data_IF_128965552930
#
_entry.id   IF_128965552930
#
_cell.length_a   1.000
_cell.length_b   1.000
_cell.length_c   1.000
_cell.angle_alpha   90.00
_cell.angle_beta   90.00
_cell.angle_gamma   90.00
#
_symmetry.space_group_name_H-M   'P 1'
#
loop_
_entity.id
_entity.type
_entity.pdbx_description
1 polymer ?
#
# COMPACT_ATOMS: atom_id res chain seq x y z
N UNK A 1 -2.75 8.90 -4.49
CA UNK A 1 -4.07 8.57 -4.84
C UNK A 1 -5.06 9.30 -5.30
N UNK A 2 -5.66 10.12 -4.89
CA UNK A 2 -6.16 10.90 -5.63
C UNK A 2 -6.15 10.61 -7.50
N UNK A 3 -5.10 11.31 -7.99
CA UNK A 3 -5.05 10.92 -9.27
C UNK A 3 -4.50 9.84 -10.29
N UNK A 4 -5.29 8.78 -9.12
CA UNK A 4 -5.47 7.70 -9.61
C UNK A 4 -6.83 7.19 -10.00
N UNK A 5 -7.43 7.45 -8.76
CA UNK A 5 -8.71 6.96 -8.24
C UNK A 5 -9.86 7.73 -9.18
N UNK A 6 -9.62 9.48 -8.84
CA UNK A 6 -10.67 10.16 -9.93
C UNK A 6 -10.74 9.52 -11.61
N UNK A 7 -9.49 9.55 -12.25
CA UNK A 7 -9.56 9.28 -13.73
C UNK A 7 -10.24 7.99 -13.71
N UNK A 8 -9.84 7.15 -12.87
CA UNK A 8 -10.28 5.69 -12.82
C UNK A 8 -11.75 5.88 -12.96
N UNK A 9 -13.18 6.53 -11.83
CA UNK A 9 -14.13 6.59 -11.39
C UNK A 9 -14.16 7.69 -12.85
N UNK A 10 -13.95 8.35 -13.48
CA UNK A 10 -14.17 9.04 -14.48
C UNK A 10 -14.63 8.30 -15.60
N UNK A 11 -13.63 7.06 -15.84
CA UNK A 11 -13.36 6.44 -17.22
C UNK A 11 -14.55 5.87 -16.49
N UNK A 12 -14.68 4.77 -15.75
CA UNK A 12 -15.93 4.27 -15.47
C UNK A 12 -16.89 4.73 -15.50
N UNK A 13 -17.54 5.55 -14.85
CA UNK A 13 -18.54 6.29 -14.99
C UNK A 13 -19.43 6.78 -16.49
N UNK A 14 -17.95 7.20 -16.99
CA UNK A 14 -18.35 8.38 -18.40
C UNK A 14 -18.40 6.75 -19.49
N UNK A 15 -18.06 5.75 -19.06
CA UNK A 15 -18.49 4.75 -20.24
C UNK A 15 -19.83 4.25 -19.74
N UNK A 16 -20.16 3.60 -18.61
CA UNK A 16 -21.57 3.76 -18.27
C UNK A 16 -22.44 5.03 -18.96
N UNK A 17 -21.59 6.41 -18.43
CA UNK A 17 -23.12 7.39 -19.01
C UNK A 17 -22.82 7.61 -20.65
N UNK A 18 -21.88 7.13 -21.09
CA UNK A 18 -21.89 6.89 -22.83
C UNK A 18 -22.77 5.46 -23.31
N UNK A 19 -23.35 4.92 -22.48
CA UNK A 19 -24.08 3.56 -22.62
C UNK A 19 -25.45 4.21 -22.25
N UNK A 20 -25.62 4.73 -21.02
CA UNK A 20 -27.19 5.08 -21.27
C UNK A 20 -27.23 6.23 -21.70
N UNK A 21 -26.58 7.15 -22.45
CA UNK A 21 -27.00 7.81 -23.23
C UNK A 21 -27.16 7.29 -24.75
N UNK A 22 -26.27 6.06 -25.12
CA UNK A 22 -26.92 5.48 -26.62
C UNK A 22 -28.03 4.66 -26.76
N UNK A 23 -28.32 4.46 -25.12
CA UNK A 23 -29.43 3.35 -25.13
C UNK A 23 -31.12 4.02 -25.02
N UNK A 24 -31.49 3.72 -25.89
CA UNK A 24 -32.77 4.71 -25.49
C UNK A 24 -33.87 3.44 -24.38
N UNK A 25 -33.65 4.38 -23.40
CA UNK A 25 -34.79 3.71 -22.00
C UNK A 25 -36.40 4.24 -21.67
N UNK A 26 -37.02 3.36 -21.82
CA UNK A 26 -38.11 4.16 -21.45
C UNK A 26 -37.98 5.06 -20.01
N UNK A 27 -38.14 5.79 -20.13
CA UNK A 27 -38.22 6.96 -18.68
C UNK A 27 -39.81 6.81 -17.88
N UNK A 28 -38.88 6.63 -16.61
CA UNK A 28 -39.68 6.15 -15.54
C UNK A 28 -38.99 5.80 -14.25
N UNK A 29 -39.51 5.46 -12.98
CA UNK A 29 -38.78 5.37 -12.11
C UNK A 29 -37.91 3.70 -12.10
N UNK A 30 -38.95 2.58 -12.55
CA UNK A 30 -37.93 1.74 -12.74
C UNK A 30 -36.90 1.75 -13.91
N UNK A 31 -36.52 2.58 -14.79
CA UNK A 31 -35.82 2.81 -15.24
C UNK A 31 -34.48 3.27 -14.60
N UNK A 32 -34.90 4.10 -13.53
CA UNK A 32 -34.20 4.52 -12.42
C UNK A 32 -33.29 3.43 -11.47
N UNK A 33 -34.34 2.92 -11.33
CA UNK A 33 -33.44 1.73 -10.09
C UNK A 33 -32.86 0.86 -11.20
N UNK A 34 -33.09 0.46 -12.35
CA UNK A 34 -32.54 -0.34 -12.86
C UNK A 34 -30.81 0.00 -13.23
N UNK A 35 -31.05 1.32 -13.67
CA UNK A 35 -29.83 1.71 -13.87
C UNK A 35 -28.84 2.23 -13.01
N UNK A 36 -29.58 1.97 -11.71
CA UNK A 36 -28.64 2.66 -10.31
C UNK A 36 -28.27 1.34 -9.66
N UNK A 37 -29.11 0.34 -10.39
CA UNK A 37 -28.48 -1.28 -9.58
C UNK A 37 -27.42 -1.77 -10.59
N UNK A 38 -27.49 -1.20 -12.06
CA UNK A 38 -26.37 -1.64 -13.02
C UNK A 38 -25.01 -0.67 -12.61
N UNK A 39 -25.36 0.45 -12.38
CA UNK A 39 -23.91 1.41 -12.28
C UNK A 39 -23.20 1.31 -10.72
N UNK A 40 -24.01 0.88 -10.12
CA UNK A 40 -23.38 0.43 -8.75
C UNK A 40 -22.88 -0.83 -8.42
N UNK A 41 -23.32 -1.74 -8.86
CA UNK A 41 -22.99 -3.52 -9.97
C UNK A 41 -21.77 -3.19 -10.98
N UNK A 42 -21.48 -1.94 -11.75
CA UNK A 42 -20.62 -1.94 -12.26
C UNK A 42 -19.26 -1.08 -11.34
N UNK A 43 -19.39 -0.07 -10.62
CA UNK A 43 -18.60 0.68 -10.10
C UNK A 43 -18.28 -0.40 -8.97
N UNK A 44 -18.62 -1.40 -8.18
CA UNK A 44 -18.35 -2.31 -7.36
C UNK A 44 -17.35 -3.28 -7.62
N UNK A 45 -17.97 -4.13 -8.89
CA UNK A 45 -17.04 -4.92 -9.55
C UNK A 45 -15.30 -4.78 -10.17
N UNK A 46 -15.29 -3.40 -10.60
CA UNK A 46 -14.75 -2.58 -11.16
C UNK A 46 -13.16 -1.84 -10.39
N UNK A 47 -13.98 -1.53 -9.48
CA UNK A 47 -12.64 -1.65 -7.67
C UNK A 47 -12.36 -2.97 -6.95
N UNK A 48 -13.34 -3.72 -7.18
CA UNK A 48 -12.67 -5.14 -7.02
C UNK A 48 -11.13 -5.71 -7.61
N UNK A 49 -11.90 -5.49 -9.04
CA UNK A 49 -10.64 -5.67 -9.68
C UNK A 49 -9.56 -5.40 -9.72
N UNK A 50 -9.11 -3.70 -9.94
CA UNK A 50 -8.86 -2.87 -9.55
C UNK A 50 -7.85 -3.29 -7.81
N UNK A 51 -8.28 -3.77 -6.91
CA UNK A 51 -7.88 -4.21 -5.83
C UNK A 51 -7.15 -5.20 -6.01
N UNK A 52 -7.39 -6.26 -6.68
CA UNK A 52 -7.21 -7.79 -6.87
C UNK A 52 -5.67 -7.38 -8.00
N UNK A 53 -5.98 -6.72 -9.15
CA UNK A 53 -4.48 -6.60 -9.75
C UNK A 53 -3.54 -5.65 -9.14
N UNK A 54 -3.96 -4.59 -8.07
CA UNK A 54 -2.93 -3.99 -7.23
C UNK A 54 -2.44 -4.95 -6.14
N UNK A 55 -2.76 -6.12 -5.82
CA UNK A 55 -2.94 -7.22 -4.73
C UNK A 55 -0.96 -7.77 -5.18
N UNK A 56 -0.99 -7.96 -6.65
CA UNK A 56 0.17 -8.90 -7.18
C UNK A 56 1.29 -8.15 -6.78
N UNK A 57 1.35 -7.00 -6.14
CA UNK A 57 2.34 -5.52 -6.43
C UNK A 57 3.22 -5.69 -7.67
N UNK A 58 2.88 -4.79 -8.38
CA UNK A 58 3.36 -5.55 -10.11
C UNK A 58 4.31 -3.91 -10.38
N UNK A 59 5.72 -4.47 -10.58
CA UNK A 59 7.18 -4.13 -10.35
C UNK A 59 7.10 -2.65 -11.09
N UNK A 60 6.65 -3.24 -12.19
CA UNK A 60 6.03 -1.60 -13.40
C UNK A 60 5.43 -0.90 -12.77
N UNK A 61 3.96 -1.02 -11.37
CA UNK A 61 3.91 -0.03 -10.92
C UNK A 61 4.49 0.72 -9.97
N UNK A 62 5.08 0.41 -9.12
CA UNK A 62 6.12 0.72 -8.21
C UNK A 62 6.60 2.12 -8.23
N UNK A 63 7.18 2.46 -9.24
CA UNK A 63 7.85 3.96 -9.85
C UNK A 63 6.48 5.01 -9.93
N UNK A 64 5.65 4.58 -10.87
CA UNK A 64 4.95 5.73 -11.48
C UNK A 64 3.69 5.83 -10.02
N UNK A 65 3.95 5.39 -9.46
CA UNK A 65 2.33 4.83 -7.83
C UNK A 65 3.10 5.52 -7.14
N UNK A 66 4.27 5.64 -6.85
CA UNK A 66 5.59 6.18 -5.59
C UNK A 66 6.02 5.30 -4.85
N UNK A 67 5.75 3.80 -4.72
CA UNK A 67 6.27 3.21 -3.95
C UNK A 67 5.17 1.96 -3.75
N UNK A 68 5.23 0.82 -2.93
CA UNK A 68 4.65 0.07 -2.31
C UNK A 68 3.70 0.55 -1.42
N UNK A 69 4.24 1.30 -0.69
CA UNK A 69 3.02 1.55 0.20
C UNK A 69 2.08 2.95 -0.24
N UNK A 70 2.39 3.11 -1.22
CA UNK A 70 1.27 3.73 -2.19
C UNK A 70 0.45 2.98 -2.43
N UNK A 71 0.83 1.64 -3.26
CA UNK A 71 0.31 0.55 -4.06
C UNK A 71 -1.03 0.22 -2.98
N UNK A 72 -0.10 -0.03 -1.69
CA UNK A 72 -1.10 -0.92 -0.69
C UNK A 72 -2.00 0.58 -0.06
N UNK A 73 -2.09 1.62 -0.36
CA UNK A 73 -2.87 2.69 0.17
C UNK A 73 -4.70 2.81 -0.49
N UNK A 74 -3.69 2.75 -1.75
CA UNK A 74 -4.75 2.77 -3.06
C UNK A 74 -5.31 1.24 -3.05
N UNK A 75 -4.92 0.39 -2.57
CA UNK A 75 -5.61 -0.69 -3.14
C UNK A 75 -6.31 -0.54 -1.55
N UNK A 76 -6.26 -0.37 0.08
CA UNK A 76 -7.03 -0.21 0.40
C UNK A 76 -8.01 0.93 0.57
N UNK A 77 -8.43 1.93 -0.31
CA UNK A 77 -9.29 2.98 -0.94
C UNK A 77 -9.57 2.39 -1.79
N UNK A 78 -9.40 1.61 -2.62
CA UNK A 78 -10.24 1.09 -3.61
C UNK A 78 -11.21 -0.34 -3.27
N UNK A 79 -10.60 -0.72 -2.50
CA UNK A 79 -11.11 -1.80 -1.73
C UNK A 79 -12.60 -1.59 -0.51
N UNK A 80 -12.09 -0.32 0.10
CA UNK A 80 -13.86 0.41 0.65
C UNK A 80 -14.39 1.14 -0.52
N UNK A 81 -13.47 1.54 -1.16
CA UNK A 81 -15.40 2.29 -2.17
C UNK A 81 -15.69 0.89 -2.63
N UNK A 82 -14.87 -0.30 -3.32
CA UNK A 82 -15.48 -1.45 -3.93
C UNK A 82 -16.99 -1.47 -2.59
N UNK A 83 -16.67 -2.65 -1.41
CA UNK A 83 -17.68 -2.45 -0.55
C UNK A 83 -19.12 -1.66 -0.75
N UNK A 84 -18.04 -0.17 -0.59
CA UNK A 84 -19.85 0.77 -0.34
C UNK A 84 -20.49 0.74 -1.69
N UNK A 85 -19.82 0.68 -2.87
CA UNK A 85 -20.48 0.31 -4.30
C UNK A 85 -21.67 -1.13 -3.76
N UNK A 86 -20.53 -1.99 -3.23
CA UNK A 86 -21.67 -3.31 -3.29
C UNK A 86 -23.19 -3.28 -2.23
N UNK A 87 -22.83 -2.19 -0.95
CA UNK A 87 -23.48 -1.95 -0.13
C UNK A 87 -24.94 -1.23 -0.69
N UNK A 88 -24.06 -0.09 -1.72
CA UNK A 88 -25.59 0.81 -2.49
C UNK A 88 -26.34 -0.23 -3.44
N UNK A 89 -25.77 -1.26 -4.23
CA UNK A 89 -25.99 -2.09 -5.54
C UNK A 89 -27.12 -2.94 -4.26
N UNK A 90 -26.62 -3.61 -2.94
CA UNK A 90 -27.42 -5.34 -2.50
C UNK A 90 -28.69 -3.88 -1.54
N UNK A 91 -28.18 -2.84 -1.11
CA UNK A 91 -29.82 -2.02 -0.93
C UNK A 91 -30.78 -1.48 -1.63
N UNK A 92 -30.19 -1.35 -3.22
CA UNK A 92 -30.82 -0.87 -4.08
C UNK A 92 -32.19 -2.54 -4.23
N UNK A 93 -31.08 -3.27 -4.70
CA UNK A 93 -31.46 -4.67 -4.92
C UNK A 93 -32.87 -5.18 -3.43
N UNK A 94 -32.56 -4.71 -2.24
CA UNK A 94 -33.26 -5.42 -1.53
C UNK A 94 -34.66 -4.08 -1.38
N UNK A 95 -34.85 -3.02 -2.10
CA UNK A 95 -36.10 -2.39 -2.13
C UNK A 95 -36.87 -2.84 -3.59
N UNK A 96 -36.45 -3.99 -4.74
CA UNK A 96 -37.02 -4.26 -5.52
C UNK A 96 -38.93 -4.45 -5.49
N UNK A 97 -39.01 -5.57 -4.14
CA UNK A 97 -40.60 -5.55 -4.06
C UNK A 97 -41.32 -3.61 -3.77
N UNK A 98 -40.48 -3.08 -2.96
CA UNK A 98 -41.27 -1.86 -2.66
C UNK A 98 -41.43 -1.08 -3.49
N UNK A 99 -40.22 -1.01 -4.73
CA UNK A 99 -41.02 -0.64 -6.12
C UNK A 99 -41.84 -0.59 -7.19
N UNK A 100 -42.09 -2.50 -6.65
CA UNK A 100 -42.93 -3.25 -7.34
C UNK A 100 -44.37 -2.94 -7.19
N UNK A 101 -44.85 -2.59 -5.76
CA UNK A 101 -45.76 -2.34 -4.91
C UNK A 101 -46.34 -1.01 -5.16
N UNK A 102 -45.24 -0.21 -5.36
CA UNK A 102 -45.63 1.16 -5.35
C UNK A 102 -46.18 1.59 -6.94
N UNK A 103 -45.02 1.21 -7.77
CA UNK A 103 -45.28 2.00 -9.44
C UNK A 103 -45.98 0.58 -9.83
N UNK A 104 -45.72 -0.92 -9.67
CA UNK A 104 -46.49 -1.72 -10.58
C UNK A 104 -45.47 -2.69 -11.54
N UNK A 105 -45.24 -3.58 -12.12
CA UNK A 105 -44.60 -4.08 -12.88
C UNK A 105 -44.69 -4.10 -14.37
N UNK A 106 -45.55 -2.67 -14.63
CA UNK A 106 -45.06 -2.25 -16.05
C UNK A 106 -44.01 -1.03 -16.41
N UNK A 107 -42.41 -2.32 -16.73
CA UNK A 107 -41.24 -1.82 -17.09
C UNK A 107 -40.15 -2.47 -16.79
N UNK A 108 -40.86 -3.46 -16.06
CA UNK A 108 -39.62 -4.71 -15.84
C UNK A 108 -39.98 -5.34 -17.00
N UNK A 109 -38.52 -5.29 -17.74
CA UNK A 109 -37.78 -6.33 -18.81
C UNK A 109 -37.72 -7.71 -18.29
N UNK A 110 -38.65 -8.23 -17.91
CA UNK A 110 -38.09 -10.07 -18.24
C UNK A 110 -37.64 -10.52 -19.15
N UNK A 111 -36.18 -10.70 -19.29
CA UNK A 111 -35.72 -11.61 -20.81
C UNK A 111 -35.96 -12.55 -20.16
N UNK A 112 -37.00 -13.44 -20.13
CA UNK A 112 -36.93 -15.11 -20.13
C UNK A 112 -36.04 -15.38 -21.04
N UNK A 113 -34.55 -15.96 -20.44
CA UNK A 113 -33.88 -16.99 -21.07
C UNK A 113 -34.32 -18.02 -20.82
N UNK A 114 -33.74 -19.52 -21.88
CA UNK A 114 -34.25 -20.54 -21.24
C UNK A 114 -33.36 -21.41 -20.78
N UNK A 115 -33.11 -22.42 -20.03
CA UNK A 115 -32.75 -23.80 -20.16
C UNK A 115 -31.24 -23.56 -18.86
N UNK A 116 -30.20 -23.45 -19.94
CA UNK A 116 -28.95 -23.70 -19.09
C UNK A 116 -28.20 -22.38 -18.55
N UNK A 117 -28.77 -20.83 -19.53
CA UNK A 117 -28.76 -19.58 -19.12
C UNK A 117 -28.92 -19.06 -18.26
N UNK A 118 -30.52 -19.84 -18.15
CA UNK A 118 -31.09 -19.60 -16.95
C UNK A 118 -30.82 -19.94 -15.46
N UNK A 119 -30.35 -21.22 -15.64
CA UNK A 119 -30.01 -21.79 -14.35
C UNK A 119 -28.50 -21.46 -13.79
N UNK A 120 -27.62 -20.42 -15.11
CA UNK A 120 -26.16 -19.92 -14.53
C UNK A 120 -26.83 -18.31 -14.21
N UNK A 121 -27.68 -17.45 -14.43
CA UNK A 121 -28.04 -16.44 -13.78
C UNK A 121 -28.24 -16.73 -12.37
N UNK A 122 -29.46 -17.78 -12.04
CA UNK A 122 -29.76 -18.02 -10.94
C UNK A 122 -28.94 -18.03 -9.90
N UNK A 123 -27.79 -19.08 -10.07
CA UNK A 123 -26.87 -19.74 -9.35
C UNK A 123 -26.02 -18.59 -9.35
N UNK A 124 -25.96 -17.33 -9.97
CA UNK A 124 -24.88 -15.74 -10.14
C UNK A 124 -25.36 -15.00 -8.90
N UNK A 125 -27.03 -14.83 -8.71
CA UNK A 125 -28.04 -13.67 -7.78
C UNK A 125 -27.53 -14.81 -6.57
N UNK A 126 -27.76 -15.67 -6.28
CA UNK A 126 -27.54 -16.60 -4.88
C UNK A 126 -26.07 -16.33 -4.73
N UNK A 127 -24.99 -16.69 -5.78
CA UNK A 127 -23.59 -16.71 -5.52
C UNK A 127 -23.30 -14.90 -4.77
N UNK A 128 -24.11 -13.96 -5.73
CA UNK A 128 -23.99 -12.74 -5.25
C UNK A 128 -24.17 -12.46 -3.66
N UNK A 129 -25.56 -12.69 -3.64
CA UNK A 129 -25.95 -12.27 -1.77
C UNK A 129 -25.45 -13.01 -0.95
N UNK A 130 -24.54 -14.42 -1.29
CA UNK A 130 -23.58 -15.27 -0.40
C UNK A 130 -22.76 -14.18 0.19
N UNK A 131 -21.82 -13.31 -1.48
CA UNK A 131 -20.61 -13.06 -1.52
C UNK A 131 -21.03 -11.50 -0.58
N UNK A 132 -21.90 -11.09 -0.52
CA UNK A 132 -22.35 -9.68 -0.19
C UNK A 132 -22.34 -9.56 1.48
N UNK A 133 -22.80 -10.45 2.11
CA UNK A 133 -22.41 -10.59 3.37
C UNK A 133 -20.84 -10.94 4.21
N UNK A 134 -20.08 -11.60 3.27
CA UNK A 134 -18.64 -12.00 3.57
C UNK A 134 -17.82 -10.77 3.02
N UNK A 135 -18.54 -9.71 2.54
CA UNK A 135 -17.52 -8.67 2.08
C UNK A 135 -18.04 -7.70 3.26
N UNK A 136 -19.27 -7.44 3.73
CA UNK A 136 -19.50 -6.74 5.21
C UNK A 136 -18.59 -7.27 5.94
N UNK A 137 -18.88 -8.74 6.63
CA UNK A 137 -17.80 -9.16 7.60
C UNK A 137 -16.29 -8.75 7.41
N UNK A 138 -15.92 -8.68 6.43
CA UNK A 138 -14.67 -8.58 5.88
C UNK A 138 -14.15 -7.09 6.08
N UNK A 139 -15.38 -5.89 5.96
CA UNK A 139 -15.32 -4.68 6.12
C UNK A 139 -14.80 -4.44 7.62
N UNK A 140 -15.72 -4.80 8.17
CA UNK A 140 -16.02 -4.85 10.04
C UNK A 140 -14.59 -5.25 10.15
N UNK A 141 -14.34 -6.21 9.97
CA UNK A 141 -12.93 -6.67 10.78
C UNK A 141 -11.72 -5.67 10.29
N UNK A 142 -11.58 -5.73 8.92
CA UNK A 142 -10.96 -4.61 8.69
C UNK A 142 -10.89 -2.92 9.25
N UNK A 143 -11.48 -2.87 9.09
CA UNK A 143 -12.10 -1.68 10.09
C UNK A 143 -11.60 -1.33 11.83
N UNK A 144 -12.06 -2.32 12.44
CA UNK A 144 -12.23 -2.97 13.97
C UNK A 144 -10.49 -3.35 14.20
N UNK A 145 -10.28 -1.95 14.33
CA UNK A 145 -8.51 -1.60 14.83
C UNK A 145 -7.71 -2.72 15.69
N UNK A 146 -8.84 -3.50 16.94
CA UNK A 146 -8.72 -4.13 17.81
C UNK A 146 -8.44 -5.68 17.36
N UNK A 147 -8.85 -5.87 16.49
CA UNK A 147 -9.13 -7.37 15.92
C UNK A 147 -7.38 -7.32 15.98
N UNK A 148 -6.97 -8.97 16.11
CA UNK A 148 -5.45 -9.67 15.74
C UNK A 148 -4.69 -9.40 14.45
N UNK A 149 -3.88 -8.76 13.86
CA UNK A 149 -3.33 -8.79 12.60
C UNK A 149 -3.43 -9.98 11.86
N UNK A 150 -2.97 -11.53 12.66
CA UNK A 150 -2.52 -12.60 12.30
C UNK A 150 -4.05 -13.03 12.21
N UNK A 151 -5.35 -12.95 12.55
CA UNK A 151 -6.41 -13.29 11.93
C UNK A 151 -6.95 -12.55 10.82
N UNK A 152 -6.75 -11.55 10.66
CA UNK A 152 -7.41 -10.79 9.84
C UNK A 152 -6.90 -11.17 8.52
N UNK A 153 -5.86 -11.37 8.42
CA UNK A 153 -4.58 -12.23 7.36
C UNK A 153 -4.66 -13.14 6.43
N UNK A 154 -5.35 -14.11 7.43
CA UNK A 154 -6.09 -15.45 7.45
C UNK A 154 -7.06 -15.56 6.28
N UNK A 155 -8.14 -14.47 7.24
CA UNK A 155 -9.20 -14.38 6.42
C UNK A 155 -9.32 -13.89 5.24
N UNK A 156 -8.54 -12.43 5.13
CA UNK A 156 -8.24 -11.46 4.19
C UNK A 156 -7.55 -12.86 2.61
N UNK A 157 -7.05 -13.64 3.12
CA UNK A 157 -6.42 -14.43 1.93
C UNK A 157 -7.72 -15.54 1.24
N UNK A 158 -8.81 -15.43 1.76
CA UNK A 158 -9.70 -15.44 1.08
C UNK A 158 -10.80 -14.70 -0.02
N UNK A 159 -10.18 -13.16 0.26
CA UNK A 159 -10.51 -12.65 -0.95
C UNK A 159 -10.64 -12.61 -2.49
N UNK A 160 -9.66 -13.62 -2.93
CA UNK A 160 -9.38 -13.60 -4.22
C UNK A 160 -10.21 -14.85 -4.64
N UNK A 161 -11.01 -15.57 -3.67
CA UNK A 161 -11.92 -17.04 -4.19
C UNK A 161 -13.36 -15.83 -3.99
N UNK A 162 -13.63 -15.10 -3.42
CA UNK A 162 -14.58 -13.97 -3.16
C UNK A 162 -14.88 -13.49 -4.33
N UNK A 163 -13.73 -12.55 -4.66
CA UNK A 163 -14.03 -12.16 -5.83
C UNK A 163 -14.19 -13.00 -7.39
N UNK A 164 -13.49 -13.88 -7.36
CA UNK A 164 -13.57 -14.85 -8.17
C UNK A 164 -15.14 -15.21 -8.24
N UNK A 165 -15.91 -15.36 -7.96
CA UNK A 165 -17.57 -15.66 -7.46
C UNK A 165 -18.16 -14.61 -8.08
N UNK A 166 -17.47 -13.14 -7.42
CA UNK A 166 -18.14 -12.35 -7.65
C UNK A 166 -18.03 -11.44 -9.39
N UNK A 167 -16.75 -11.61 -9.87
CA UNK A 167 -16.75 -11.87 -11.60
C UNK A 167 -17.47 -12.93 -11.88
N UNK A 168 -18.07 -13.80 -11.60
CA UNK A 168 -18.74 -14.47 -12.36
C UNK A 168 -20.00 -14.07 -11.88
N UNK A 169 -20.72 -13.77 -10.85
CA UNK A 169 -21.85 -13.14 -10.87
C UNK A 169 -21.91 -12.01 -11.54
N UNK A 170 -21.23 -11.02 -11.76
CA UNK A 170 -21.09 -9.92 -12.58
C UNK A 170 -20.93 -9.92 -14.24
N UNK A 171 -20.30 -11.10 -14.25
CA UNK A 171 -20.68 -11.47 -15.64
C UNK A 171 -21.33 -12.17 -16.20
N UNK A 172 -22.43 -13.05 -15.80
CA UNK A 172 -23.44 -13.10 -15.76
C UNK A 172 -24.45 -12.32 -15.73
N UNK A 173 -24.75 -11.83 -14.83
CA UNK A 173 -25.59 -10.63 -14.75
C UNK A 173 -25.83 -9.33 -15.48
N UNK A 174 -24.57 -9.02 -16.20
CA UNK A 174 -24.62 -7.85 -16.97
C UNK A 174 -25.37 -7.64 -18.04
N UNK A 175 -25.78 -6.79 -18.50
CA UNK A 175 -26.44 -6.82 -19.72
C UNK A 175 -25.73 -7.26 -21.15
N UNK A 176 -26.47 -8.52 -21.82
CA UNK A 176 -25.68 -8.51 -23.12
C UNK A 176 -25.24 -7.64 -23.66
N UNK A 177 -25.95 -6.36 -24.37
CA UNK A 177 -25.80 -5.47 -24.96
C UNK A 177 -24.59 -4.62 -24.49
N UNK A 178 -24.30 -4.46 -23.50
CA UNK A 178 -22.75 -4.52 -22.94
C UNK A 178 -21.66 -5.12 -23.89
N UNK A 179 -21.58 -6.36 -23.91
CA UNK A 179 -20.37 -7.26 -24.58
C UNK A 179 -19.77 -6.70 -25.39
N UNK A 180 -21.03 -5.94 -26.26
CA UNK A 180 -20.74 -5.45 -27.84
C UNK A 180 -20.93 -3.76 -27.68
N UNK A 181 -20.20 -2.89 -26.67
CA UNK A 181 -20.01 -1.63 -26.78
C UNK A 181 -18.63 -1.52 -25.83
N UNK A 182 -18.27 -0.01 -26.11
CA UNK A 182 -16.78 -0.19 -24.79
C UNK A 182 -17.04 -0.55 -23.30
N UNK A 183 -18.38 -0.16 -22.89
CA UNK A 183 -18.27 -1.08 -21.38
C UNK A 183 -17.97 -2.27 -21.11
N UNK A 184 -18.39 -2.82 -22.15
CA UNK A 184 -18.30 -4.14 -21.70
C UNK A 184 -16.68 -5.04 -22.06
N UNK A 185 -15.88 -4.06 -22.73
CA UNK A 185 -14.62 -4.53 -23.47
C UNK A 185 -13.95 -3.98 -22.02
N UNK A 186 -14.00 -2.94 -21.55
CA UNK A 186 -13.29 -2.33 -20.05
C UNK A 186 -13.58 -3.47 -19.00
N UNK A 187 -14.93 -3.98 -18.85
CA UNK A 187 -15.39 -4.72 -18.10
C UNK A 187 -14.73 -6.41 -17.81
N UNK A 188 -14.44 -6.64 -19.64
CA UNK A 188 -13.81 -8.24 -19.69
C UNK A 188 -12.23 -8.09 -19.67
N UNK A 189 -11.39 -6.70 -19.44
CA UNK A 189 -10.28 -6.46 -19.40
C UNK A 189 -9.83 -6.67 -17.75
N UNK A 190 -11.02 -5.89 -16.97
CA UNK A 190 -10.92 -5.71 -15.22
C UNK A 190 -11.49 -7.42 -15.33
N UNK A 191 -12.33 -8.03 -15.40
CA UNK A 191 -12.72 -8.85 -14.84
C UNK A 191 -11.34 -10.36 -15.19
N UNK A 192 -10.93 -10.36 -16.17
CA UNK A 192 -9.93 -11.52 -16.97
C UNK A 192 -8.73 -10.81 -15.78
N UNK A 193 -8.47 -9.78 -16.09
CA UNK A 193 -7.57 -9.15 -15.16
C UNK A 193 -7.16 -9.19 -13.75
N UNK A 194 -8.12 -9.00 -13.17
CA UNK A 194 -8.72 -9.55 -11.84
C UNK A 194 -8.91 -10.98 -11.34
N UNK A 195 -9.35 -11.77 -12.39
CA UNK A 195 -9.36 -13.37 -11.99
C UNK A 195 -7.97 -14.22 -12.04
N UNK A 196 -6.93 -13.57 -13.46
CA UNK A 196 -5.73 -13.87 -13.50
C UNK A 196 -4.91 -13.45 -12.21
N UNK A 197 -5.55 -12.42 -11.13
CA UNK A 197 -4.62 -11.88 -9.97
C UNK A 197 -5.08 -12.84 -8.92
N UNK A 198 -6.52 -12.86 -8.92
CA UNK A 198 -6.86 -13.70 -7.76
C UNK A 198 -6.27 -15.45 -8.33
N UNK A 199 -5.92 -15.73 -8.96
CA UNK A 199 -5.33 -16.86 -9.85
C UNK A 199 -4.12 -16.89 -8.97
N UNK A 200 -3.54 -15.85 -9.29
CA UNK A 200 -2.08 -16.02 -9.25
C UNK A 200 -1.91 -15.75 -7.18
N UNK A 201 -2.66 -15.09 -7.12
CA UNK A 201 -2.63 -15.05 -5.85
C UNK A 201 -3.11 -16.40 -5.07
N UNK A 202 -3.91 -16.98 -5.27
CA UNK A 202 -4.17 -18.65 -4.57
C UNK A 202 -3.05 -19.54 -4.94
N UNK A 203 -2.50 -19.41 -5.51
CA UNK A 203 -1.27 -19.93 -6.30
C UNK A 203 -0.12 -20.02 -5.29
N UNK A 204 -0.16 -18.68 -4.41
CA UNK A 204 0.81 -18.47 -3.89
C UNK A 204 2.02 -17.73 -4.93
N UNK A 205 1.86 -17.20 -5.95
CA UNK A 205 2.78 -16.63 -6.73
C UNK A 205 2.82 -15.05 -6.76
N UNK A 206 2.42 -14.19 -5.52
CA UNK A 206 2.79 -12.76 -5.48
C UNK A 206 4.06 -12.62 -4.70
N UNK A 207 4.58 -11.60 -5.35
CA UNK A 207 6.08 -11.45 -5.57
C UNK A 207 7.51 -12.43 -5.86
N UNK A 208 6.47 -13.32 -5.48
CA UNK A 208 7.70 -14.56 -6.20
C UNK A 208 9.03 -13.86 -6.68
N UNK A 209 8.78 -13.82 -7.74
CA UNK A 209 9.69 -13.21 -9.06
C UNK A 209 11.11 -12.16 -8.36
N UNK A 210 10.53 -11.36 -7.36
CA UNK A 210 12.11 -10.58 -6.50
C UNK A 210 11.82 -11.76 -5.58
N UNK A 211 11.63 -12.56 -4.85
CA UNK A 211 12.22 -13.54 -3.91
C UNK A 211 13.54 -14.48 -4.02
N UNK A 212 14.09 -13.56 -3.26
CA UNK A 212 15.79 -14.85 -3.08
C UNK A 212 15.47 -15.43 -1.66
N UNK A 213 15.81 -16.75 -1.66
CA UNK A 213 16.50 -17.29 -0.38
C UNK A 213 18.19 -16.85 -0.05
N UNK A 214 17.77 -16.71 1.18
CA UNK A 214 18.89 -16.66 2.16
C UNK A 214 19.24 -17.18 3.23
N UNK A 215 20.44 -16.77 4.23
CA UNK A 215 20.49 -17.70 5.42
C UNK A 215 21.47 -16.24 6.53
N UNK A 216 20.63 -16.18 7.93
CA UNK A 216 21.23 -15.57 8.59
C UNK A 216 22.43 -15.56 9.00
N UNK A 217 23.24 -14.69 9.05
CA UNK A 217 24.87 -15.03 9.36
C UNK A 217 25.94 -14.51 10.29
N UNK A 218 24.60 -12.87 10.89
CA UNK A 218 24.79 -12.02 11.90
C UNK A 218 23.76 -11.85 12.62
N UNK A 219 23.27 -12.01 14.20
CA UNK A 219 22.03 -11.69 14.95
C UNK A 219 23.43 -10.65 16.11
N UNK A 220 22.75 -9.40 16.15
CA UNK A 220 23.19 -8.37 17.12
C UNK A 220 22.25 -7.71 17.89
N UNK A 221 22.06 -7.37 19.56
CA UNK A 221 21.15 -6.57 19.85
C UNK A 221 22.17 -5.50 20.39
N UNK A 222 22.18 -4.17 19.22
CA UNK A 222 22.45 -3.13 19.76
C UNK A 222 21.78 -2.09 20.93
N UNK A 223 20.96 -2.61 21.25
CA UNK A 223 19.64 -2.40 22.63
C UNK A 223 18.37 -3.75 22.52
N UNK A 224 17.70 -3.29 23.86
CA UNK A 224 16.94 -4.12 24.53
C UNK A 224 15.65 -4.05 23.29
N UNK A 225 15.53 -2.99 22.60
CA UNK A 225 14.39 -3.08 22.01
C UNK A 225 15.12 -3.11 20.36
N UNK A 226 15.62 -3.60 20.12
CA UNK A 226 16.75 -3.36 18.72
C UNK A 226 16.98 -4.85 18.30
N UNK A 227 16.95 -5.35 17.37
CA UNK A 227 17.44 -6.48 16.66
C UNK A 227 18.28 -5.88 15.05
N UNK A 228 19.49 -6.32 15.51
CA UNK A 228 20.03 -6.10 14.03
C UNK A 228 20.37 -7.74 13.55
N UNK A 229 19.55 -7.83 12.25
CA UNK A 229 20.01 -9.19 11.49
C UNK A 229 20.61 -8.67 9.97
N UNK A 230 21.47 -9.41 10.01
CA UNK A 230 22.61 -9.67 8.60
C UNK A 230 22.30 -10.93 7.95
N UNK A 231 22.08 -10.86 6.82
CA UNK A 231 21.79 -11.66 5.94
C UNK A 231 22.44 -12.02 4.47
N UNK A 232 22.78 -13.02 4.35
CA UNK A 232 23.66 -13.34 3.22
C UNK A 232 22.79 -13.91 2.31
N UNK A 233 22.16 -13.15 1.12
CA UNK A 233 21.62 -13.68 0.30
C UNK A 233 22.29 -14.46 -1.02
N UNK A 234 21.24 -15.32 -1.94
CA UNK A 234 21.41 -15.85 -3.19
C UNK A 234 22.13 -15.07 -4.29
N UNK A 235 23.02 -15.81 -5.04
CA UNK A 235 23.39 -14.96 -6.00
C UNK A 235 22.21 -14.20 -6.91
N UNK A 236 20.95 -14.69 -7.24
CA UNK A 236 19.45 -14.06 -7.56
C UNK A 236 19.53 -12.24 -7.60
N UNK A 237 20.17 -12.42 -6.34
CA UNK A 237 19.67 -10.88 -5.09
C UNK A 237 20.55 -10.10 -6.70
N UNK A 238 19.49 -9.17 -6.70
CA UNK A 238 20.17 -8.22 -7.71
C UNK A 238 20.77 -7.17 -7.31
N UNK A 239 21.18 -6.29 -5.97
CA UNK A 239 21.55 -5.42 -5.20
C UNK A 239 20.20 -4.91 -4.72
N UNK A 240 20.38 -3.76 -3.50
CA UNK A 240 19.67 -2.88 -3.26
C UNK A 240 19.99 -1.39 -3.46
N UNK A 241 19.43 -0.35 -3.92
CA UNK A 241 19.41 1.86 -3.26
C UNK A 241 19.44 1.62 -1.73
N UNK A 242 19.90 2.27 -1.32
CA UNK A 242 20.27 2.90 -0.07
C UNK A 242 19.15 3.81 0.54
N UNK A 243 18.26 3.09 0.73
CA UNK A 243 16.85 3.68 1.99
C UNK A 243 15.89 2.49 1.02
N UNK A 244 15.80 1.62 0.18
CA UNK A 244 14.94 0.85 0.10
C UNK A 244 14.42 -0.12 1.31
N UNK A 245 14.01 -1.05 1.38
CA UNK A 245 13.24 -2.00 2.21
C UNK A 245 12.88 -3.19 1.26
N UNK A 246 12.84 -4.12 2.01
CA UNK A 246 12.60 -5.66 1.56
C UNK A 246 11.69 -6.25 2.54
N UNK A 247 10.39 -7.42 2.12
CA UNK A 247 9.87 -7.83 2.69
C UNK A 247 10.29 -9.55 3.27
N UNK A 248 10.73 -9.36 4.39
CA UNK A 248 11.55 -10.70 5.30
C UNK A 248 10.56 -11.59 5.81
N UNK A 249 10.65 -12.87 5.35
CA UNK A 249 10.50 -14.09 6.09
C UNK A 249 11.05 -14.84 6.82
N UNK A 250 11.03 -14.80 8.34
CA UNK A 250 11.87 -15.35 8.96
C UNK A 250 11.27 -16.75 9.23
N UNK A 251 9.70 -16.74 8.79
CA UNK A 251 9.14 -18.20 9.41
C UNK A 251 7.58 -17.99 8.77
N UNK A 252 7.44 -19.20 7.79
CA UNK A 252 6.51 -19.44 6.71
C UNK A 252 5.00 -18.86 7.23
N UNK A 253 4.69 -19.40 9.27
CA UNK A 253 3.65 -19.35 9.51
C UNK A 253 3.49 -17.81 9.95
N UNK A 254 4.69 -17.13 10.34
CA UNK A 254 4.47 -15.81 10.71
C UNK A 254 4.45 -14.62 9.65
N UNK A 255 4.96 -14.71 8.09
CA UNK A 255 4.86 -14.50 6.87
C UNK A 255 6.02 -13.46 6.67
N UNK A 256 6.02 -12.62 5.87
CA UNK A 256 6.26 -11.52 5.11
C UNK A 256 6.66 -10.39 5.82
N UNK A 257 7.19 -9.85 6.65
CA UNK A 257 7.55 -8.42 6.89
C UNK A 257 8.28 -7.36 6.51
N UNK A 258 8.06 -6.06 6.67
CA UNK A 258 8.82 -4.95 5.87
C UNK A 258 9.90 -4.47 6.61
N UNK A 259 11.44 -4.54 6.11
CA UNK A 259 12.52 -3.97 7.19
C UNK A 259 13.05 -2.79 6.34
N UNK A 260 13.75 -1.67 6.49
CA UNK A 260 14.66 -1.30 5.72
C UNK A 260 15.63 -1.82 5.65
N UNK A 261 16.36 -1.69 4.55
CA UNK A 261 17.65 -2.47 4.06
C UNK A 261 18.60 -1.63 4.82
N UNK A 262 19.45 -1.35 5.93
CA UNK A 262 20.07 -0.67 6.89
C UNK A 262 21.53 -0.64 6.77
N UNK A 263 21.77 -1.56 5.57
CA UNK A 263 23.36 -1.49 5.38
C UNK A 263 22.71 -1.19 3.36
N UNK A 264 24.90 -0.54 2.93
CA UNK A 264 24.90 -0.03 2.19
C UNK A 264 24.75 -1.41 0.77
N UNK A 265 24.70 -1.05 -0.10
CA UNK A 265 24.55 -2.06 -1.35
C UNK A 265 26.40 -2.32 -1.31
N UNK A 266 26.56 -4.24 -0.86
CA UNK A 266 27.78 -4.76 -1.07
C UNK A 266 27.63 -5.63 -2.10
N UNK A 267 28.68 -6.17 -2.73
CA UNK A 267 28.71 -6.66 -3.85
C UNK A 267 28.94 -8.86 -3.49
N UNK A 268 28.87 -8.43 -2.03
CA UNK A 268 28.77 -10.07 -1.96
C UNK A 268 27.43 -10.64 -0.88
N UNK A 269 26.43 -9.79 -1.64
CA UNK A 269 24.83 -10.24 -1.43
C UNK A 269 24.60 -9.87 0.13
N UNK A 270 25.35 -9.46 0.98
CA UNK A 270 25.27 -9.29 2.10
C UNK A 270 24.17 -7.78 2.67
N UNK A 271 23.20 -8.47 3.65
CA UNK A 271 22.03 -7.09 3.66
C UNK A 271 21.97 -6.92 5.10
N UNK A 272 21.50 -6.00 5.23
CA UNK A 272 21.39 -6.18 7.20
C UNK A 272 20.35 -5.47 7.56
N UNK A 273 19.46 -5.23 8.33
CA UNK A 273 18.19 -4.97 8.93
C UNK A 273 18.06 -4.71 10.27
N UNK A 274 17.68 -3.43 10.59
CA UNK A 274 17.73 -3.55 11.95
C UNK A 274 15.90 -3.26 12.57
N UNK A 275 15.88 -3.93 13.45
CA UNK A 275 14.42 -4.44 13.66
C UNK A 275 13.82 -4.05 15.23
N UNK A 276 12.81 -2.65 15.15
CA UNK A 276 12.49 -2.77 16.76
C UNK A 276 11.28 -3.31 16.93
N UNK A 277 11.04 -3.62 18.14
CA UNK A 277 10.38 -4.33 18.81
C UNK A 277 8.90 -3.98 18.98
N UNK A 278 8.39 -3.52 17.98
CA UNK A 278 7.48 -3.06 17.76
C UNK A 278 6.02 -3.44 18.03
N UNK A 279 5.98 -4.64 17.06
CA UNK A 279 4.61 -5.50 17.20
C UNK A 279 4.65 -7.42 17.87
N UNK A 280 3.58 -8.09 17.79
CA UNK A 280 4.08 -9.46 18.80
C UNK A 280 5.34 -9.88 18.27
N UNK A 281 5.53 -9.97 16.94
CA UNK A 281 6.19 -10.96 16.19
C UNK A 281 7.55 -10.30 16.34
N UNK A 282 8.37 -9.25 16.58
CA UNK A 282 9.24 -8.57 16.63
C UNK A 282 9.87 -8.36 17.90
N UNK A 283 8.77 -8.43 18.82
CA UNK A 283 9.00 -8.07 20.37
C UNK A 283 9.77 -8.89 21.13
N UNK A 284 10.14 -10.46 20.19
CA UNK A 284 10.89 -11.72 20.61
C UNK A 284 11.54 -12.13 19.40
N UNK A 285 12.00 -11.26 18.20
CA UNK A 285 12.75 -12.05 17.46
C UNK A 285 13.91 -11.85 17.54
N UNK A 286 14.91 -11.73 18.61
CA UNK A 286 16.22 -12.27 18.86
C UNK A 286 16.23 -13.79 19.38
N UNK A 287 15.03 -13.89 19.98
CA UNK A 287 14.73 -15.36 20.55
C UNK A 287 14.13 -16.37 19.50
N UNK A 288 13.53 -16.09 18.42
CA UNK A 288 13.27 -16.70 17.64
C UNK A 288 14.13 -16.88 16.23
N UNK A 289 15.00 -16.32 16.65
CA UNK A 289 16.00 -16.60 15.06
C UNK A 289 16.90 -17.36 15.37
N UNK A 290 17.49 -17.81 14.47
CA UNK A 290 19.15 -18.29 15.04
C UNK A 290 19.99 -18.31 13.71
N UNK A 291 21.09 -18.48 14.51
CA UNK A 291 21.98 -18.59 13.37
C UNK A 291 21.89 -19.39 12.36
N UNK A 292 22.44 -19.29 10.83
CA UNK A 292 22.12 -20.46 10.09
C UNK A 292 20.90 -20.68 9.49
N UNK A 293 20.05 -19.93 10.34
CA UNK A 293 18.84 -20.26 9.62
C UNK A 293 18.01 -19.93 8.06
N UNK A 294 17.20 -20.40 7.65
CA UNK A 294 17.36 -19.61 6.26
C UNK A 294 15.85 -18.80 6.25
N UNK A 295 16.33 -17.85 5.28
CA UNK A 295 15.16 -16.56 5.41
C UNK A 295 14.71 -16.50 3.83
N UNK A 296 14.15 -15.83 3.70
CA UNK A 296 13.47 -15.38 2.28
C UNK A 296 13.42 -14.16 2.03
N UNK A 297 13.71 -13.33 1.53
CA UNK A 297 13.73 -11.74 1.40
C UNK A 297 13.25 -11.58 -0.23
N UNK A 298 11.94 -10.82 -0.36
CA UNK A 298 11.43 -10.69 -1.61
C UNK A 298 11.47 -8.81 -1.90
N UNK A 299 12.15 -8.65 -2.56
CA UNK A 299 12.73 -6.96 -2.70
C UNK A 299 13.86 -6.62 -4.04
N UNK A 300 14.21 -5.18 -4.01
CA UNK A 300 14.21 -4.55 -3.21
C UNK A 300 13.16 -3.96 -3.15
N UNK A 301 12.06 -3.02 -2.29
CA UNK A 301 11.02 -2.18 -2.73
C UNK A 301 11.29 -0.83 -1.99
N UNK A 302 10.39 0.24 -2.64
CA UNK A 302 10.69 1.69 -1.85
C UNK A 302 11.29 2.51 -2.95
N UNK A 303 10.86 3.75 -2.93
CA UNK A 303 10.91 4.91 -3.70
C UNK A 303 12.05 6.27 -2.58
N UNK A 304 12.28 5.73 -1.72
CA UNK A 304 13.04 6.87 -0.44
C UNK A 304 14.46 6.75 -0.86
N UNK A 305 15.44 7.25 -2.38
CA UNK A 305 16.12 6.64 -2.99
C UNK A 305 16.66 8.11 -3.31
N UNK A 306 17.68 8.25 -2.22
CA UNK A 306 18.61 10.34 -2.40
C UNK A 306 19.32 10.55 -3.47
N UNK A 307 19.45 9.69 -4.51
CA UNK A 307 19.95 9.59 -5.68
C UNK A 307 19.40 10.34 -6.64
N UNK A 308 17.72 10.35 -6.13
CA UNK A 308 16.06 10.89 -7.20
C UNK A 308 16.21 12.75 -6.86
N UNK A 309 17.37 12.82 -5.60
CA UNK A 309 17.20 14.28 -4.96
C UNK A 309 17.23 15.32 -5.99
N UNK A 310 16.46 16.45 -5.75
CA UNK A 310 16.67 17.42 -6.31
C UNK A 310 17.79 18.45 -5.70
N UNK A 311 18.81 18.23 -6.48
CA UNK A 311 20.18 19.33 -6.06
C UNK A 311 20.27 20.41 -6.16
N UNK A 312 19.21 21.44 -6.36
CA UNK A 312 19.06 22.72 -6.10
C UNK A 312 18.40 23.15 -4.86
N UNK A 313 18.05 21.99 -4.79
CA UNK A 313 17.16 22.22 -3.52
C UNK A 313 17.79 21.96 -2.18
N UNK A 314 17.61 22.37 -0.96
CA UNK A 314 18.18 22.71 0.45
C UNK A 314 17.59 21.83 0.63
N UNK A 315 18.58 20.39 1.67
CA UNK A 315 17.75 19.14 1.57
C UNK A 315 17.48 19.21 3.00
N UNK A 316 16.64 18.39 3.64
CA UNK A 316 16.29 18.47 4.96
C UNK A 316 15.51 16.82 5.59
N UNK A 317 16.62 16.19 6.17
CA UNK A 317 16.39 15.12 6.49
C UNK A 317 15.59 14.84 8.27
N UNK A 318 14.86 14.24 8.21
CA UNK A 318 13.70 14.00 9.27
C UNK A 318 13.57 12.67 10.10
N UNK A 319 14.12 12.11 10.81
CA UNK A 319 14.17 11.13 11.07
C UNK A 319 13.53 10.29 12.91
N UNK A 320 12.68 9.79 12.96
CA UNK A 320 11.81 9.24 14.41
C UNK A 320 12.49 8.14 14.63
N UNK A 321 13.44 8.32 15.70
CA UNK A 321 13.33 6.37 16.34
C UNK A 321 14.08 5.76 14.96
N UNK A 322 13.59 4.55 15.11
CA UNK A 322 14.30 3.37 14.43
C UNK A 322 14.19 4.27 12.58
N UNK A 323 13.27 4.93 12.79
CA UNK A 323 12.96 5.50 10.96
C UNK A 323 14.77 6.14 10.72
N UNK A 324 15.50 6.15 11.62
CA UNK A 324 16.65 6.75 11.02
C UNK A 324 17.54 5.94 9.92
N UNK A 325 17.37 4.91 9.72
CA UNK A 325 17.82 3.20 9.21
C UNK A 325 17.86 3.55 7.56
N UNK A 326 17.00 4.18 6.81
CA UNK A 326 17.01 4.80 5.74
C UNK A 326 18.15 5.89 5.76
N UNK A 327 18.54 6.75 6.49
CA UNK A 327 19.54 7.68 6.31
C UNK A 327 20.57 7.27 6.64
N UNK A 328 21.16 5.87 7.68
CA UNK A 328 22.29 5.51 8.18
C UNK A 328 22.63 4.84 6.74
N UNK A 329 21.73 4.02 6.18
CA UNK A 329 21.99 3.26 4.91
C UNK A 329 22.66 4.51 3.68
N UNK A 330 22.17 5.72 3.78
CA UNK A 330 22.49 6.72 2.93
C UNK A 330 23.60 7.14 3.14
N UNK A 331 24.00 7.04 4.58
CA UNK A 331 25.68 7.92 5.04
C UNK A 331 26.84 6.73 4.84
N UNK A 332 26.33 5.42 5.04
CA UNK A 332 27.31 4.45 4.36
C UNK A 332 27.18 4.30 2.91
N UNK A 333 26.18 4.38 2.01
CA UNK A 333 26.41 4.30 0.90
C UNK A 333 27.28 5.28 0.54
N UNK A 334 27.26 6.44 0.82
CA UNK A 334 27.88 7.86 0.70
C UNK A 334 29.63 7.52 1.01
N UNK A 335 30.24 7.23 2.29
CA UNK A 335 31.34 6.70 2.55
C UNK A 335 31.89 5.58 1.80
N UNK A 336 31.48 5.14 0.94
CA UNK A 336 31.69 3.81 0.11
C UNK A 336 32.06 4.61 -1.23
N UNK A 337 31.67 5.91 -1.49
CA UNK A 337 31.91 6.58 -2.93
C UNK A 337 32.44 8.03 -2.99
N UNK A 338 33.44 8.29 -3.75
CA UNK A 338 34.33 9.19 -3.50
C UNK A 338 33.56 10.56 -4.19
N UNK A 339 32.20 10.36 -4.32
CA UNK A 339 31.36 11.86 -4.84
C UNK A 339 31.58 12.65 -3.39
N UNK A 340 31.44 14.59 -3.99
CA UNK A 340 30.81 15.31 -3.25
C UNK A 340 30.02 14.77 -2.02
N UNK A 341 30.40 15.53 -0.90
CA UNK A 341 28.91 15.35 -0.11
C UNK A 341 27.84 15.91 -0.03
N UNK A 342 26.91 16.06 0.15
CA UNK A 342 25.66 17.00 -0.30
C UNK A 342 25.69 17.49 1.06
N UNK A 343 24.84 18.55 0.64
CA UNK A 343 24.39 19.67 2.03
C UNK A 343 23.40 19.48 2.55
N UNK A 344 23.23 19.33 3.91
CA UNK A 344 21.92 18.36 3.78
C UNK A 344 21.73 18.66 5.89
N UNK A 345 20.49 19.19 6.30
CA UNK A 345 20.20 19.62 7.95
C UNK A 345 19.51 17.63 8.14
N UNK A 346 20.35 17.47 8.90
CA UNK A 346 19.60 16.07 9.17
C UNK A 346 19.18 16.04 10.79
N UNK A 347 17.71 15.94 10.90
CA UNK A 347 16.75 16.08 12.37
C UNK A 347 16.64 14.65 12.91
N UNK A 348 17.38 14.33 13.97
CA UNK A 348 16.72 13.32 14.53
C UNK A 348 16.41 13.32 15.67
N UNK A 349 15.10 12.71 15.88
CA UNK A 349 14.02 12.69 16.99
C UNK A 349 14.12 11.39 17.63
N UNK A 350 14.42 11.68 18.88
CA UNK A 350 14.91 10.61 20.06
C UNK A 350 13.53 10.73 21.23
N UNK A 351 13.34 9.41 21.98
CA UNK A 351 13.12 9.73 23.31
C UNK A 351 13.83 10.26 24.55
N UNK A 352 15.22 9.33 24.52
CA UNK A 352 16.09 9.64 25.21
C UNK A 352 17.29 9.43 24.41
N UNK A 353 17.81 10.45 24.15
CA UNK A 353 19.36 10.25 23.45
C UNK A 353 20.57 10.37 24.51
N UNK A 354 20.27 9.60 25.87
CA UNK A 354 21.75 8.94 26.51
C UNK A 354 21.66 7.74 26.62
N UNK A 355 20.38 7.08 26.07
CA UNK A 355 20.06 5.45 25.93
C UNK A 355 19.99 5.15 24.51
N UNK A 356 20.18 6.16 23.71
CA UNK A 356 19.58 5.61 22.33
C UNK A 356 21.41 5.37 21.46
N UNK A 357 21.41 3.71 21.46
CA UNK A 357 22.66 2.61 20.80
C UNK A 357 22.60 3.18 19.19
N UNK A 358 22.04 4.07 18.51
CA UNK A 358 22.28 4.27 16.89
C UNK A 358 22.41 5.97 17.22
N UNK A 359 22.32 6.65 18.14
CA UNK A 359 23.03 7.93 18.04
C UNK A 359 24.40 7.85 17.51
N UNK A 360 25.07 7.23 18.53
CA UNK A 360 26.67 7.62 18.51
C UNK A 360 26.94 7.09 17.22
N UNK A 361 26.19 5.81 16.12
CA UNK A 361 26.63 5.29 14.99
C UNK A 361 26.41 6.47 14.21
N UNK A 362 25.46 7.20 14.54
CA UNK A 362 24.58 8.14 13.55
C UNK A 362 25.86 9.83 13.41
N UNK A 363 26.29 9.56 14.67
CA UNK A 363 27.47 11.11 14.92
C UNK A 363 29.23 10.19 14.52
N UNK A 364 28.78 9.55 14.64
CA UNK A 364 30.33 8.86 13.89
C UNK A 364 30.19 9.18 12.25
N UNK A 365 29.42 8.63 11.33
CA UNK A 365 28.58 8.41 10.12
C UNK A 365 28.91 9.85 9.79
N UNK A 366 27.66 10.69 10.42
CA UNK A 366 27.81 12.30 9.92
C UNK A 366 29.55 13.03 10.35
N UNK A 367 30.00 12.80 11.15
CA UNK A 367 31.16 13.46 11.26
C UNK A 367 32.30 13.33 10.07
N UNK A 368 32.14 11.90 9.12
CA UNK A 368 32.23 11.95 7.97
C UNK A 368 32.31 13.08 6.62
N UNK A 369 31.58 13.53 6.81
CA UNK A 369 30.37 14.61 6.38
C UNK A 369 30.16 16.01 6.81
N UNK A 370 30.83 16.77 6.64
CA UNK A 370 30.97 18.13 7.03
C UNK A 370 30.15 18.80 6.42
N UNK A 371 29.30 18.56 5.35
CA UNK A 371 28.36 19.29 5.00
C UNK A 371 26.89 18.71 5.40
N UNK A 372 27.04 18.13 6.11
CA UNK A 372 25.98 16.85 7.33
C UNK A 372 25.83 17.89 8.51
N UNK A 373 24.37 18.44 8.70
CA UNK A 373 24.85 19.33 10.10
C UNK A 373 23.41 18.49 10.89
N UNK A 374 24.30 17.73 11.59
CA UNK A 374 23.18 16.72 12.35
C UNK A 374 22.60 17.43 14.15
N UNK A 375 21.62 17.52 13.87
CA UNK A 375 20.66 17.72 15.17
C UNK A 375 19.78 16.67 15.93
N UNK A 376 19.70 16.86 17.13
CA UNK A 376 19.27 15.84 18.07
C UNK A 376 18.15 16.27 18.75
N UNK A 377 16.82 15.92 18.47
CA UNK A 377 15.50 16.43 19.43
C UNK A 377 15.41 15.05 20.51
N UNK A 378 15.83 15.11 21.37
CA UNK A 378 15.68 14.81 22.72
C UNK A 378 13.89 14.94 23.67
N UNK A 379 12.71 14.35 23.47
CA UNK A 379 11.41 14.50 23.76
C UNK A 379 11.82 14.38 25.46
N UNK A 380 12.94 13.22 26.05
CA UNK A 380 13.22 13.09 27.38
C UNK A 380 13.30 14.85 28.13
N UNK A 381 13.95 15.46 27.44
CA UNK A 381 14.59 16.63 27.47
C UNK A 381 13.28 18.12 27.31
N UNK A 382 12.46 17.59 26.50
CA UNK A 382 10.99 18.89 26.00
C UNK A 382 11.61 19.08 24.50
N UNK A 383 12.70 18.87 24.07
CA UNK A 383 13.27 19.43 22.62
C UNK A 383 12.31 18.50 21.60
N UNK A 384 11.10 18.81 21.44
CA UNK A 384 10.56 18.17 20.54
C UNK A 384 10.43 19.08 18.99
N UNK A 385 10.40 18.40 18.16
CA UNK A 385 10.82 19.07 16.50
C UNK A 385 9.15 19.11 16.16
N UNK A 386 9.48 20.65 15.35
CA UNK A 386 7.92 21.16 14.95
C UNK A 386 8.36 21.91 13.59
N UNK A 387 7.32 21.87 12.77
CA UNK A 387 7.28 23.17 11.82
C UNK A 387 7.60 24.38 11.83
N UNK A 388 7.49 24.58 12.87
CA UNK A 388 8.02 26.34 13.10
C UNK A 388 9.24 26.39 13.77
N UNK A 389 10.07 25.09 14.07
CA UNK A 389 11.50 25.09 14.05
C UNK A 389 12.12 25.23 12.91
N UNK A 390 11.74 24.29 12.30
CA UNK A 390 12.02 23.83 10.51
C UNK A 390 11.75 25.68 9.56
N UNK A 391 10.81 26.04 9.93
CA UNK A 391 10.62 27.43 9.26
C UNK A 391 11.35 28.31 9.72
N UNK A 392 11.91 28.67 10.97
CA UNK A 392 12.61 29.78 11.52
C UNK A 392 13.60 29.54 11.34
N UNK A 393 14.59 28.48 10.83
CA UNK A 393 15.83 27.93 10.67
C UNK A 393 16.07 28.09 9.08
N UNK A 394 14.77 27.81 8.11
CA UNK A 394 15.42 28.24 7.22
C UNK A 394 15.63 29.36 6.44
N UNK A 395 17.27 29.44 6.47
CA UNK A 395 17.66 30.81 5.77
C UNK A 395 18.05 30.58 4.49
N UNK A 396 17.23 29.90 3.67
CA UNK A 396 17.02 29.44 2.44
C UNK A 396 17.28 30.25 1.67
N UNK A 397 17.27 31.27 0.56
CA UNK A 397 16.62 31.70 -0.53
C UNK A 397 16.12 30.65 -1.39
N UNK A 398 16.31 29.27 -1.54
CA UNK A 398 16.25 28.08 -1.91
C UNK A 398 15.29 27.62 -1.79
N UNK A 399 14.63 26.71 -2.61
CA UNK A 399 13.44 26.13 -1.97
C UNK A 399 13.90 24.49 -0.86
N UNK A 400 13.10 23.90 -0.30
CA UNK A 400 13.74 22.67 0.54
C UNK A 400 13.24 21.37 -0.09
N UNK A 401 13.63 20.49 -0.25
CA UNK A 401 13.17 19.02 0.02
C UNK A 401 13.46 17.85 1.23
N UNK A 402 11.84 17.93 1.68
CA UNK A 402 11.86 17.32 2.98
C UNK A 402 12.01 15.44 2.97
N UNK A 403 12.50 15.00 3.64
CA UNK A 403 12.65 13.35 3.51
C UNK A 403 12.64 12.81 5.04
N UNK A 404 11.42 12.61 5.25
CA UNK A 404 10.67 11.79 6.26
C UNK A 404 10.61 10.39 6.64
N UNK A 405 11.12 9.89 7.31
CA UNK A 405 11.24 8.52 8.11
C UNK A 405 11.11 8.73 9.26
N UNK A 406 9.68 7.97 10.19
CA UNK A 406 9.51 7.42 11.34
C UNK A 406 7.89 7.53 11.41
N UNK A 407 7.53 8.55 12.95
CA UNK A 407 6.11 7.95 13.31
C UNK A 407 5.10 8.81 12.61
N UNK A 408 3.85 7.94 12.29
CA UNK A 408 3.37 8.58 10.78
C UNK A 408 2.87 9.98 11.70
N UNK A 409 2.46 10.14 13.25
CA UNK A 409 2.12 11.01 13.68
C UNK A 409 2.65 12.48 13.76
N UNK A 410 3.85 12.24 13.75
CA UNK A 410 5.06 13.33 13.71
C UNK A 410 4.87 13.87 12.26
N UNK A 411 5.12 13.02 11.31
CA UNK A 411 5.15 13.35 9.93
C UNK A 411 4.19 14.04 9.31
N UNK A 412 2.17 13.73 9.74
CA UNK A 412 1.79 14.92 9.01
C UNK A 412 1.59 16.13 10.01
N UNK A 413 2.28 15.82 11.29
CA UNK A 413 2.14 17.13 12.08
C UNK A 413 3.18 18.20 11.09
N UNK A 414 4.18 17.68 11.01
CA UNK A 414 4.97 18.35 10.09
C UNK A 414 4.91 18.90 9.02
N UNK A 415 4.19 17.69 7.87
CA UNK A 415 4.15 18.28 6.88
C UNK A 415 3.03 19.39 6.54
N UNK A 416 2.06 18.78 7.73
CA UNK A 416 1.23 19.95 7.73
C UNK A 416 1.40 21.02 8.02
N UNK A 417 2.12 21.62 9.37
CA UNK A 417 2.59 22.63 9.45
C UNK A 417 3.55 23.37 8.32
N UNK A 418 4.45 22.95 7.83
CA UNK A 418 5.14 23.33 6.52
C UNK A 418 4.37 23.55 5.24
N UNK A 419 3.31 23.19 5.10
CA UNK A 419 2.43 23.26 3.72
C UNK A 419 1.63 24.88 4.77
N UNK A 420 1.17 24.86 5.78
CA UNK A 420 0.52 26.01 6.18
C UNK A 420 1.22 27.57 6.45
N UNK A 421 2.48 27.33 6.22
CA UNK A 421 3.46 28.23 6.86
C UNK A 421 3.83 28.58 5.43
N UNK A 422 4.95 29.99 5.39
CA UNK A 422 5.68 30.41 4.15
C UNK A 422 6.88 29.69 3.58
N UNK A 423 6.90 28.36 4.47
CA UNK A 423 8.25 27.38 4.24
C UNK A 423 7.92 27.14 2.53
N UNK A 424 9.33 27.52 1.78
CA UNK A 424 8.89 26.74 0.31
C UNK A 424 9.34 25.34 0.35
N UNK A 425 8.10 24.77 0.41
CA UNK A 425 8.56 23.23 0.28
C UNK A 425 8.32 22.79 -0.92
N UNK A 426 9.20 22.31 -1.72
CA UNK A 426 9.18 21.58 -3.27
C UNK A 426 8.89 20.19 -3.02
N UNK A 427 8.84 19.26 -2.12
CA UNK A 427 8.46 18.16 -2.20
C UNK A 427 8.80 17.42 -0.76
N UNK A 428 7.58 16.54 -0.51
CA UNK A 428 7.60 16.22 1.00
C UNK A 428 8.04 14.34 0.74
N UNK A 429 8.73 13.77 0.81
CA UNK A 429 9.21 12.55 0.64
C UNK A 429 8.90 11.76 2.20
N UNK A 430 8.05 10.54 2.18
CA UNK A 430 7.69 9.75 3.10
C UNK A 430 7.68 8.56 3.11
N UNK A 431 8.30 7.88 3.67
CA UNK A 431 8.28 6.12 3.73
C UNK A 431 7.27 5.83 4.93
N UNK A 432 6.44 5.05 4.54
CA UNK A 432 5.47 4.28 5.70
C UNK A 432 5.46 3.35 5.75
N UNK A 433 5.68 2.61 6.67
CA UNK A 433 6.21 1.17 7.11
C UNK A 433 4.26 0.42 8.09
N UNK A 434 3.59 1.45 8.16
CA UNK A 434 2.14 1.12 8.17
C UNK A 434 1.39 0.46 7.15
N UNK A 435 1.45 -0.77 6.94
CA UNK A 435 0.40 -1.74 5.56
C UNK A 435 -1.06 -1.94 6.46
N UNK A 436 -1.24 -1.66 7.18
CA UNK A 436 -2.56 -1.44 7.43
C UNK A 436 -3.55 -0.16 7.87
#
# INVERSE_FOLDING_TARGET
MIRIIVPFIILVFGLWAWNFAATPSAAGPLSVYDQSLLLSGWLSIAFLSLAMMLALRPAWLEKPLGGLDQIYRIHKWVGILAVVFAAAHWLIEMNDDLLESLFGEAGKQSTHYSGFVDSMRDAAEDLGEFAVYFLFAMLLITLWRKFPYKYWRYLHRAMPVLYLLLAFHAAWLAPLQWWEQPIGLLMAVLLLGGSLASVLSLAGKVGTHRQVAGTITAISAPARDITEVTCHLDAAWRGSRAGQFALVTFNALEGAHPFTISSADRANSTVTFLIKSLGDFTRHLSHKIKLGQPVKVEGPYGCFDFSRRNRKAHQIWIAGGIGITPFLAWLEAMDSNTGPSPEADLHYCTRDSGRDPLLERLRLLCHRFPGINLQVHDSSKGEALSADLLTRRDRSDTSSEVWFCGPAGLGRAIEKGLRASSFRLSRFHKEAFQFR
#
